data_IF_344501125776
#
_entry.id   IF_344501125776
#
_cell.length_a   1.000
_cell.length_b   1.000
_cell.length_c   1.000
_cell.angle_alpha   90.00
_cell.angle_beta   90.00
_cell.angle_gamma   90.00
#
_symmetry.space_group_name_H-M   'P 1'
#
loop_
_entity.id
_entity.type
_entity.pdbx_description
1 polymer ?
#
# COMPACT_ATOMS: atom_id res chain seq x y z
N UNK A 1 -3.33 40.72 45.41
CA UNK A 1 -4.15 39.96 44.43
C UNK A 1 -3.32 39.76 42.92
N UNK A 2 -2.80 40.87 42.56
CA UNK A 2 -2.47 41.01 40.90
C UNK A 2 -1.57 39.96 40.49
N UNK A 3 -0.70 39.37 41.46
CA UNK A 3 0.41 38.64 40.92
C UNK A 3 0.08 37.06 40.83
N UNK A 4 -1.22 36.77 41.70
CA UNK A 4 -2.00 35.58 41.63
C UNK A 4 -2.73 35.13 39.94
N UNK A 5 -2.95 36.68 39.65
CA UNK A 5 -3.82 36.31 38.60
C UNK A 5 -2.69 35.96 37.30
N UNK A 6 -1.26 36.53 37.23
CA UNK A 6 -0.79 36.32 35.94
C UNK A 6 0.50 35.50 36.07
N UNK A 7 0.46 34.35 37.16
CA UNK A 7 0.98 33.39 37.01
C UNK A 7 -0.31 31.91 36.58
N UNK A 8 -1.53 32.18 36.86
CA UNK A 8 -2.97 31.33 36.31
C UNK A 8 -3.20 31.75 35.00
N UNK A 9 -2.74 32.92 34.11
CA UNK A 9 -2.54 32.78 32.92
C UNK A 9 -1.47 32.22 32.36
N UNK A 10 -0.11 31.76 32.26
CA UNK A 10 1.08 31.33 32.22
C UNK A 10 0.36 29.88 32.07
N UNK A 11 -0.14 29.50 32.92
CA UNK A 11 -0.86 27.62 32.54
C UNK A 11 -1.49 27.58 31.77
N UNK A 12 -2.67 28.41 31.06
CA UNK A 12 -3.15 28.33 30.05
C UNK A 12 -2.70 28.19 28.53
N UNK A 13 -1.83 28.66 28.39
CA UNK A 13 -0.90 28.45 27.23
C UNK A 13 0.02 27.54 27.14
N UNK A 14 0.07 26.31 28.01
CA UNK A 14 1.11 25.45 27.73
C UNK A 14 0.18 24.46 27.04
N UNK A 15 -0.17 24.66 25.95
CA UNK A 15 -1.68 23.11 25.20
C UNK A 15 -0.98 23.31 23.81
N UNK A 16 -0.36 23.81 23.17
CA UNK A 16 0.19 23.40 21.89
C UNK A 16 0.54 22.20 21.65
N UNK A 17 -0.76 20.94 20.96
CA UNK A 17 -0.39 19.81 20.89
C UNK A 17 0.23 20.22 19.51
N UNK A 18 1.06 19.67 19.92
CA UNK A 18 2.48 19.40 18.81
C UNK A 18 1.40 18.46 17.78
N UNK A 19 1.46 18.68 16.49
CA UNK A 19 1.28 17.66 15.77
C UNK A 19 2.78 16.81 15.82
N UNK A 20 2.63 16.56 16.07
CA UNK A 20 3.57 15.09 16.17
C UNK A 20 2.71 13.95 15.73
N UNK A 21 3.58 13.28 13.81
CA UNK A 21 3.24 12.30 13.88
C UNK A 21 3.08 11.16 14.40
N UNK A 22 1.33 10.47 14.68
CA UNK A 22 1.16 9.88 15.99
C UNK A 22 1.73 8.23 15.26
N UNK A 23 1.95 8.14 13.90
CA UNK A 23 2.36 6.59 13.44
C UNK A 23 3.15 7.26 12.37
N UNK A 24 3.66 6.17 12.20
CA UNK A 24 5.25 6.60 11.24
C UNK A 24 4.89 4.94 10.38
N UNK A 25 5.09 5.83 9.20
CA UNK A 25 5.06 4.76 7.82
C UNK A 25 6.38 4.74 6.77
N UNK A 26 6.29 3.65 6.57
CA UNK A 26 7.80 3.30 5.79
C UNK A 26 7.27 2.30 4.89
N UNK A 27 7.49 2.27 3.44
CA UNK A 27 7.31 1.44 2.43
C UNK A 27 8.54 0.66 2.28
N UNK A 28 8.84 -0.56 2.25
CA UNK A 28 9.76 -1.36 2.32
C UNK A 28 9.61 -2.04 0.67
N UNK A 29 10.71 -2.89 0.25
CA UNK A 29 10.64 -3.80 -1.01
C UNK A 29 9.86 -4.76 -0.37
N UNK A 30 8.46 -5.36 -0.36
CA UNK A 30 8.14 -6.93 -0.82
C UNK A 30 9.24 -8.04 -0.93
N UNK A 31 8.84 -8.56 -0.37
CA UNK A 31 9.46 -10.38 -0.80
C UNK A 31 8.43 -11.08 -1.32
N UNK A 32 7.34 -10.47 -1.10
CA UNK A 32 6.32 -11.40 -2.18
C UNK A 32 6.37 -11.33 -3.63
N UNK A 33 5.59 -12.26 -4.22
CA UNK A 33 6.20 -12.13 -5.92
C UNK A 33 4.76 -11.69 -6.44
N UNK A 34 4.89 -11.13 -8.09
CA UNK A 34 3.58 -10.61 -8.67
C UNK A 34 3.31 -11.79 -8.82
N UNK A 35 1.73 -11.42 -9.18
CA UNK A 35 1.06 -12.57 -9.57
C UNK A 35 0.31 -12.30 -11.09
N UNK A 36 0.20 -13.06 -11.57
CA UNK A 36 -0.18 -13.08 -13.03
C UNK A 36 -1.74 -13.67 -13.30
N UNK A 37 -2.79 -13.36 -13.99
CA UNK A 37 -3.81 -14.21 -13.70
C UNK A 37 -4.11 -14.02 -15.63
N UNK A 38 -4.25 -15.36 -15.87
CA UNK A 38 -5.46 -15.40 -17.31
C UNK A 38 -6.63 -15.02 -16.92
N UNK A 39 -7.55 -14.81 -18.17
CA UNK A 39 -8.62 -14.99 -18.21
C UNK A 39 -9.21 -16.64 -17.99
N UNK A 40 -10.61 -16.80 -17.57
CA UNK A 40 -11.15 -17.55 -18.01
C UNK A 40 -11.22 -18.41 -19.00
N UNK A 41 -11.27 -17.79 -20.52
CA UNK A 41 -11.05 -18.24 -21.45
C UNK A 41 -9.56 -18.67 -22.15
N UNK A 42 -8.65 -17.82 -20.94
CA UNK A 42 -7.51 -18.00 -21.60
C UNK A 42 -6.65 -17.00 -22.63
N UNK A 43 -7.92 -16.23 -22.95
CA UNK A 43 -7.26 -15.13 -24.49
C UNK A 43 -6.34 -14.10 -23.92
N UNK A 44 -6.04 -13.84 -22.50
CA UNK A 44 -5.58 -12.69 -21.98
C UNK A 44 -5.07 -12.83 -20.92
N UNK A 45 -4.16 -11.58 -20.63
CA UNK A 45 -3.32 -11.73 -19.21
C UNK A 45 -4.34 -10.52 -18.27
N UNK A 46 -5.60 -11.14 -17.47
CA UNK A 46 -6.75 -10.99 -16.84
C UNK A 46 -6.37 -9.43 -16.15
N UNK A 47 -5.54 -9.76 -14.94
CA UNK A 47 -4.89 -8.87 -14.01
C UNK A 47 -3.44 -9.39 -13.59
N UNK A 48 -3.04 -8.10 -13.21
CA UNK A 48 -1.49 -7.72 -12.41
C UNK A 48 -1.65 -7.58 -10.96
N UNK A 49 -1.35 -8.62 -10.13
CA UNK A 49 -1.06 -8.21 -8.81
C UNK A 49 0.48 -7.77 -8.02
N UNK A 50 0.22 -6.89 -8.00
CA UNK A 50 1.23 -6.44 -7.13
C UNK A 50 1.40 -6.05 -5.75
N UNK A 51 2.58 -7.01 -5.21
CA UNK A 51 3.22 -6.64 -3.96
C UNK A 51 3.18 -5.66 -3.22
N UNK A 52 3.05 -4.94 -1.86
CA UNK A 52 3.52 -3.71 -1.49
C UNK A 52 3.37 -4.05 0.36
N UNK A 53 4.27 -3.73 0.25
CA UNK A 53 5.15 -3.66 1.97
C UNK A 53 5.37 -2.53 2.54
N UNK A 54 4.81 -2.09 4.24
CA UNK A 54 4.86 -0.86 4.85
C UNK A 54 5.34 -1.69 6.33
N UNK A 55 6.25 -0.84 6.61
CA UNK A 55 7.09 -0.71 8.25
C UNK A 55 6.00 0.52 8.86
N UNK A 56 5.44 0.06 9.54
CA UNK A 56 4.62 1.06 10.50
C UNK A 56 4.75 0.56 11.71
N UNK A 57 4.73 2.08 12.58
CA UNK A 57 4.86 2.13 14.39
C UNK A 57 4.43 3.37 14.87
N UNK A 58 3.76 3.54 15.93
CA UNK A 58 3.47 4.55 16.73
C UNK A 58 4.46 5.35 17.49
N UNK A 59 4.17 6.31 17.60
CA UNK A 59 5.16 7.37 18.61
C UNK A 59 4.69 7.81 19.41
N UNK A 60 3.36 7.41 20.08
CA UNK A 60 2.94 7.75 21.04
C UNK A 60 2.20 6.56 22.20
N UNK A 61 1.94 7.14 23.44
CA UNK A 61 1.38 6.25 24.19
C UNK A 61 0.26 5.81 23.94
N UNK A 62 -0.75 5.99 23.40
CA UNK A 62 -2.26 5.79 23.29
C UNK A 62 -1.78 4.41 22.62
N UNK A 63 -3.31 3.99 22.86
CA UNK A 63 -3.66 2.51 22.02
C UNK A 63 -4.01 2.55 20.30
N UNK A 64 -3.24 2.51 19.48
CA UNK A 64 -3.42 2.91 17.80
C UNK A 64 -3.05 1.47 17.34
N UNK A 65 -4.60 1.31 16.55
CA UNK A 65 -4.46 0.28 15.94
C UNK A 65 -5.01 0.95 14.09
N UNK A 66 -4.37 -0.47 13.11
CA UNK A 66 -4.45 0.07 12.18
C UNK A 66 -6.29 -0.56 11.68
N UNK A 67 -6.64 -0.44 11.07
CA UNK A 67 -8.15 -0.70 10.65
C UNK A 67 -8.22 -0.87 9.52
N UNK A 68 -7.73 -0.04 8.04
CA UNK A 68 -7.77 -0.26 6.55
C UNK A 68 -7.11 0.85 6.25
N UNK A 69 -7.01 0.46 4.25
CA UNK A 69 -6.65 1.19 3.93
C UNK A 69 -7.34 1.75 2.48
N UNK A 70 -7.42 3.05 1.67
CA UNK A 70 -7.85 3.58 0.67
C UNK A 70 -7.02 3.26 -0.19
N UNK A 71 -6.83 2.45 -1.08
CA UNK A 71 -5.79 2.37 -2.53
C UNK A 71 -6.61 3.93 -3.29
N UNK A 72 -5.71 4.75 -4.16
CA UNK A 72 -6.05 5.69 -4.79
C UNK A 72 -4.74 5.25 -6.24
N UNK A 73 -5.58 4.56 -7.62
CA UNK A 73 -5.20 4.18 -8.83
C UNK A 73 -5.03 6.13 -9.61
N UNK A 74 -3.59 6.09 -10.00
CA UNK A 74 -3.52 7.32 -11.16
C UNK A 74 -4.06 6.98 -12.20
N UNK A 75 -4.04 5.87 -12.62
CA UNK A 75 -4.49 5.23 -13.53
C UNK A 75 -5.55 4.40 -13.29
N UNK A 76 -6.85 5.11 -13.63
CA UNK A 76 -8.25 5.01 -13.00
C UNK A 76 -8.72 3.99 -13.89
N UNK A 77 -7.85 3.61 -14.71
CA UNK A 77 -8.58 2.25 -15.66
C UNK A 77 -7.98 1.21 -15.93
N UNK A 78 -7.03 1.07 -15.10
CA UNK A 78 -6.44 -0.19 -14.60
C UNK A 78 -6.97 -0.93 -13.01
N UNK A 79 -8.03 0.05 -12.43
CA UNK A 79 -8.21 -0.27 -10.62
C UNK A 79 -9.19 -1.18 -11.11
N UNK A 80 -9.19 -2.12 -9.76
CA UNK A 80 -10.13 -3.05 -9.88
C UNK A 80 -11.63 -3.49 -9.59
N UNK A 81 -12.05 -1.65 -9.35
CA UNK A 81 -12.91 -1.27 -9.04
C UNK A 81 -13.54 -1.57 -7.49
N UNK A 82 -13.06 -2.81 -7.04
CA UNK A 82 -13.50 -2.97 -5.67
C UNK A 82 -11.90 -3.80 -4.94
N UNK A 83 -11.18 -3.93 -3.98
CA UNK A 83 -10.27 -4.45 -3.23
C UNK A 83 -9.10 -4.02 -3.58
N UNK A 84 -8.71 -2.98 -3.93
CA UNK A 84 -7.59 -2.30 -4.50
C UNK A 84 -6.44 -2.52 -3.77
N UNK A 85 -6.50 -2.66 -2.51
CA UNK A 85 -5.05 -3.14 -2.09
C UNK A 85 -5.73 -3.73 -0.18
N UNK A 86 -4.94 -4.76 0.00
CA UNK A 86 -5.62 -5.35 1.72
C UNK A 86 -4.08 -5.06 2.33
N UNK A 87 -3.97 -4.92 3.29
CA UNK A 87 -2.60 -4.68 4.16
C UNK A 87 -2.96 -5.74 5.35
N UNK A 88 -2.09 -6.67 5.94
CA UNK A 88 -2.38 -7.18 7.28
C UNK A 88 -0.70 -7.70 7.34
N UNK A 89 -0.74 -7.84 9.00
CA UNK A 89 0.14 -8.56 9.63
C UNK A 89 0.75 -9.88 9.57
N UNK A 90 1.50 -10.56 9.73
CA UNK A 90 2.04 -11.73 9.66
C UNK A 90 1.15 -12.54 10.73
N UNK A 91 1.48 -11.56 12.42
CA UNK A 91 0.60 -12.10 13.23
C UNK A 91 -1.21 -12.06 13.65
N UNK A 92 -1.61 -11.35 12.54
CA UNK A 92 -3.16 -10.40 12.22
C UNK A 92 -3.33 -9.55 13.25
N UNK A 93 -2.56 -9.43 14.15
CA UNK A 93 -2.62 -8.08 15.25
C UNK A 93 -2.24 -6.88 14.82
N UNK A 94 -3.55 -5.99 14.69
CA UNK A 94 -3.46 -4.80 14.07
C UNK A 94 -2.82 -3.79 15.38
N UNK A 95 -2.55 -3.89 16.16
CA UNK A 95 -2.54 -3.19 17.37
C UNK A 95 -0.59 -2.77 16.78
N UNK A 96 -0.94 -1.38 16.75
CA UNK A 96 1.09 -0.84 17.36
C UNK A 96 1.73 -0.46 18.26
N UNK A 97 2.81 -0.58 18.18
CA UNK A 97 4.26 -0.37 19.17
C UNK A 97 5.16 0.54 18.40
N UNK A 98 5.77 0.75 19.85
CA UNK A 98 6.52 1.67 19.19
C UNK A 98 7.46 0.96 18.42
N UNK A 99 8.21 -0.32 18.32
CA UNK A 99 8.69 -1.09 17.02
C UNK A 99 7.86 -1.12 16.09
N UNK A 100 8.62 -1.45 14.98
CA UNK A 100 7.94 -1.44 13.62
C UNK A 100 7.54 -3.06 13.29
N UNK A 101 6.02 -2.87 12.93
CA UNK A 101 5.27 -4.17 12.46
C UNK A 101 5.47 -3.71 11.24
N UNK A 102 5.58 -5.07 10.56
CA UNK A 102 5.51 -5.06 9.15
C UNK A 102 4.28 -5.56 8.42
N UNK A 103 3.45 -4.76 7.74
CA UNK A 103 2.06 -5.00 7.06
C UNK A 103 2.51 -5.67 5.69
N UNK A 104 1.96 -6.44 5.04
CA UNK A 104 1.90 -6.71 3.30
C UNK A 104 0.69 -7.10 3.00
N UNK A 105 0.51 -6.81 1.82
CA UNK A 105 -0.29 -6.97 0.75
C UNK A 105 -0.18 -6.73 -0.51
N UNK A 106 -1.55 -6.55 -1.75
CA UNK A 106 -1.08 -6.10 -3.29
C UNK A 106 -2.02 -5.50 -3.34
N UNK A 107 -1.53 -4.94 -4.53
CA UNK A 107 -2.61 -4.20 -5.32
C UNK A 107 -2.99 -4.44 -6.84
N UNK A 108 -4.66 -4.85 -6.75
CA UNK A 108 -4.72 -5.91 -7.90
C UNK A 108 -5.17 -4.61 -9.43
N UNK A 109 -4.15 -4.60 -10.25
CA UNK A 109 -4.89 -4.11 -11.68
C UNK A 109 -5.57 -5.55 -12.71
N UNK A 110 -6.16 -4.43 -13.09
CA UNK A 110 -6.76 -5.21 -14.26
C UNK A 110 -6.26 -4.83 -15.62
N UNK A 111 -5.79 -5.50 -16.30
CA UNK A 111 -4.78 -4.49 -17.86
C UNK A 111 -5.41 -5.67 -18.85
N UNK A 112 -6.18 -6.55 -18.79
CA UNK A 112 -7.17 -7.36 -19.56
C UNK A 112 -7.41 -6.34 -21.07
N UNK A 113 -7.60 -5.44 -20.83
CA UNK A 113 -8.03 -3.93 -22.35
C UNK A 113 -7.26 -3.40 -22.41
N UNK A 114 -5.38 -3.25 -22.17
CA UNK A 114 -4.88 -2.63 -22.03
C UNK A 114 -3.87 -3.27 -23.04
N UNK A 115 -3.97 -2.82 -24.62
CA UNK A 115 -2.98 -3.87 -24.95
C UNK A 115 -1.53 -3.66 -25.15
N UNK A 116 -1.10 -2.44 -24.95
CA UNK A 116 0.10 -2.47 -24.37
C UNK A 116 0.56 -2.46 -23.49
N UNK A 117 0.22 -3.05 -22.50
CA UNK A 117 0.69 -3.72 -21.36
C UNK A 117 0.61 -5.36 -21.76
N UNK A 118 -0.57 -5.89 -22.17
CA UNK A 118 -0.23 -7.38 -23.23
C UNK A 118 0.39 -7.93 -23.95
N UNK A 119 0.79 -6.54 -25.19
CA UNK A 119 1.78 -7.02 -25.40
C UNK A 119 3.46 -7.05 -25.31
N UNK A 120 3.72 -6.18 -24.07
CA UNK A 120 4.87 -6.30 -23.10
C UNK A 120 4.70 -7.53 -22.51
N UNK A 121 3.60 -8.34 -22.08
CA UNK A 121 3.76 -9.20 -21.13
C UNK A 121 3.44 -10.81 -22.10
N UNK A 122 3.48 -10.43 -23.42
CA UNK A 122 3.38 -11.63 -24.31
C UNK A 122 4.14 -12.78 -23.78
N UNK A 123 5.43 -12.58 -23.46
CA UNK A 123 6.02 -13.50 -22.58
C UNK A 123 5.80 -14.67 -21.30
N UNK A 124 5.45 -13.98 -20.71
CA UNK A 124 4.72 -14.23 -19.88
C UNK A 124 3.27 -15.26 -20.43
N UNK A 125 2.43 -14.72 -21.23
CA UNK A 125 0.79 -15.09 -21.89
C UNK A 125 1.61 -16.52 -22.27
N UNK A 126 2.65 -16.68 -23.45
CA UNK A 126 2.72 -17.70 -23.87
C UNK A 126 3.66 -18.51 -22.82
N UNK A 127 4.84 -18.19 -21.74
CA UNK A 127 4.52 -19.22 -21.21
C UNK A 127 3.26 -19.84 -20.31
N UNK A 128 2.44 -19.37 -19.62
CA UNK A 128 1.16 -19.89 -19.14
C UNK A 128 0.62 -20.64 -20.03
N UNK A 129 0.57 -20.62 -21.44
CA UNK A 129 -0.08 -21.11 -22.41
C UNK A 129 0.59 -22.50 -22.38
N UNK A 130 2.03 -22.66 -22.85
CA UNK A 130 2.97 -23.81 -22.58
C UNK A 130 2.86 -24.56 -21.86
N UNK A 131 2.97 -23.94 -20.10
CA UNK A 131 2.91 -24.78 -19.02
C UNK A 131 1.48 -25.27 -18.60
N UNK A 132 0.30 -24.27 -19.41
CA UNK A 132 -0.89 -25.19 -19.06
C UNK A 132 -1.52 -24.56 -17.59
N UNK A 133 -0.69 -23.29 -16.69
CA UNK A 133 -0.95 -22.60 -15.99
C UNK A 133 -2.45 -21.16 -16.59
N UNK A 134 -3.31 -21.10 -15.10
CA UNK A 134 -3.93 -20.06 -15.05
C UNK A 134 -3.51 -18.68 -14.44
N UNK A 135 -2.24 -18.96 -13.55
CA UNK A 135 -1.77 -18.32 -12.93
C UNK A 135 -0.06 -18.18 -12.43
N UNK A 136 0.38 -17.23 -12.71
CA UNK A 136 1.94 -17.71 -12.42
C UNK A 136 2.68 -16.53 -11.58
N UNK A 137 3.53 -16.78 -10.79
CA UNK A 137 4.36 -15.83 -9.67
C UNK A 137 5.70 -15.41 -9.94
N UNK A 138 5.98 -14.12 -10.58
CA UNK A 138 7.18 -13.94 -10.91
C UNK A 138 8.14 -12.94 -9.51
N UNK A 139 8.97 -13.54 -9.66
CA UNK A 139 9.73 -12.37 -9.01
C UNK A 139 9.52 -10.85 -8.67
N UNK A 140 9.75 -10.30 -8.00
CA UNK A 140 9.87 -8.71 -7.95
C UNK A 140 11.08 -8.29 -8.68
N UNK A 141 12.18 -8.70 -8.55
CA UNK A 141 13.65 -8.66 -8.99
C UNK A 141 13.39 -8.73 -10.72
N UNK A 142 12.94 -9.96 -10.80
CA UNK A 142 12.52 -10.32 -12.33
C UNK A 142 11.83 -9.48 -13.25
N UNK A 143 10.56 -9.38 -12.53
CA UNK A 143 9.56 -8.04 -12.86
C UNK A 143 9.93 -6.42 -13.09
N UNK A 144 10.60 -5.91 -12.45
CA UNK A 144 11.31 -5.07 -12.25
C UNK A 144 12.34 -4.93 -13.02
N UNK A 145 12.95 -5.65 -13.45
CA UNK A 145 14.46 -5.60 -14.55
C UNK A 145 13.68 -5.38 -15.84
N UNK A 146 13.02 -6.37 -15.88
CA UNK A 146 12.26 -6.44 -17.57
C UNK A 146 11.43 -5.19 -17.74
N UNK A 147 10.70 -4.36 -16.71
CA UNK A 147 9.45 -3.86 -17.01
C UNK A 147 9.69 -2.60 -16.37
N UNK A 148 10.76 -2.10 -15.96
CA UNK A 148 10.86 -0.83 -15.12
C UNK A 148 9.97 0.36 -16.41
N UNK A 149 10.41 -0.03 -17.27
CA UNK A 149 9.26 1.21 -17.93
C UNK A 149 7.74 0.87 -18.05
N UNK A 150 7.48 -0.21 -18.19
CA UNK A 150 6.16 0.00 -17.57
C UNK A 150 5.28 0.63 -15.93
N UNK A 151 6.25 0.21 -15.16
CA UNK A 151 5.64 0.48 -14.05
C UNK A 151 5.53 2.14 -13.56
N UNK A 152 6.84 2.66 -14.30
CA UNK A 152 7.22 4.19 -14.79
C UNK A 152 5.59 4.97 -15.28
N UNK A 153 5.31 3.81 -16.34
CA UNK A 153 4.25 4.48 -17.06
C UNK A 153 2.89 4.51 -16.66
N UNK A 154 2.54 3.48 -15.53
CA UNK A 154 0.94 2.76 -16.09
C UNK A 154 0.69 2.71 -13.90
N UNK A 155 1.74 2.65 -13.30
CA UNK A 155 1.34 2.32 -11.75
C UNK A 155 2.29 3.52 -10.97
N UNK A 156 3.26 4.10 -11.52
CA UNK A 156 4.27 5.13 -10.97
C UNK A 156 2.95 6.22 -10.88
N UNK A 157 3.03 7.10 -9.31
CA UNK A 157 1.64 8.25 -8.99
C UNK A 157 0.62 7.67 -8.23
N UNK A 158 0.18 6.36 -7.45
CA UNK A 158 -0.33 5.79 -7.30
C UNK A 158 -0.12 6.12 -5.52
N UNK A 159 -1.23 6.00 -4.97
CA UNK A 159 -1.36 6.54 -3.41
C UNK A 159 -2.03 5.53 -2.65
N UNK A 160 -1.94 5.56 -1.31
CA UNK A 160 -2.34 4.87 -0.60
C UNK A 160 -2.98 5.83 0.71
N UNK A 161 -4.01 5.89 1.39
CA UNK A 161 -4.31 6.26 2.67
C UNK A 161 -4.77 4.91 3.57
N UNK A 162 -3.81 5.44 4.43
CA UNK A 162 -3.65 4.52 5.75
C UNK A 162 -4.13 4.95 6.69
N UNK A 163 -5.37 4.14 7.52
CA UNK A 163 -6.43 4.53 8.22
C UNK A 163 -6.00 3.71 9.77
N UNK A 164 -5.70 4.60 10.71
CA UNK A 164 -5.32 4.03 12.03
C UNK A 164 -6.93 4.78 12.92
N UNK A 165 -7.04 4.31 14.22
CA UNK A 165 -7.80 4.58 15.48
C UNK A 165 -7.18 4.50 16.38
N UNK A 166 -7.55 5.38 17.77
CA UNK A 166 -7.12 5.25 18.76
C UNK A 166 -8.27 4.55 19.80
N UNK A 167 -9.63 4.07 18.99
CA UNK A 167 -11.07 4.14 19.65
C UNK A 167 -11.88 5.56 19.57
N UNK A 168 -10.57 6.41 19.95
CA UNK A 168 -11.73 8.28 19.92
C UNK A 168 -11.12 8.55 18.35
N UNK A 169 -10.48 8.66 17.92
CA UNK A 169 -9.93 9.59 16.49
C UNK A 169 -9.53 8.74 15.46
N UNK A 170 -9.89 9.07 14.36
CA UNK A 170 -9.04 8.59 13.47
C UNK A 170 -7.64 9.64 12.92
N UNK A 171 -7.22 8.57 12.39
CA UNK A 171 -5.87 8.64 11.93
C UNK A 171 -4.96 8.39 10.38
N UNK A 172 -5.43 9.47 9.49
CA UNK A 172 -5.22 9.56 7.93
C UNK A 172 -3.73 9.39 7.87
N UNK A 173 -2.89 8.55 7.21
CA UNK A 173 -1.72 8.77 6.74
C UNK A 173 -1.84 8.82 5.63
N UNK A 174 -1.63 10.04 4.37
CA UNK A 174 -1.55 9.89 2.76
C UNK A 174 -0.09 9.23 2.91
N UNK A 175 0.30 8.09 1.97
CA UNK A 175 1.08 7.28 1.70
C UNK A 175 1.48 7.47 -0.64
N UNK A 176 2.41 8.16 -0.51
CA UNK A 176 2.91 7.81 -2.36
C UNK A 176 3.30 6.37 -2.72
N UNK A 177 3.18 6.17 -3.17
CA UNK A 177 3.23 4.25 -3.29
C UNK A 177 4.29 4.19 -4.63
N UNK A 178 5.54 3.78 -4.17
CA UNK A 178 6.67 3.97 -5.38
C UNK A 178 6.74 2.47 -5.65
N UNK A 179 7.31 2.14 -6.69
CA UNK A 179 7.16 0.57 -6.98
C UNK A 179 8.98 -0.01 -7.27
N UNK A 180 9.51 1.25 -7.56
CA UNK A 180 10.98 0.98 -8.10
C UNK A 180 12.51 1.09 -7.07
N UNK A 181 11.59 0.19 -5.80
CA UNK A 181 12.51 0.42 -4.55
C UNK A 181 14.01 -0.88 -4.50
#
# INVERSE_FOLDING_TARGET
MVRIIQILIVLFFVGCVSNRDVVLVKQIKSTNSIVLRLKKDKSSIFSLSYPLSFKIRKTDNRDIYYAENSYLFHNKNLSSGTAGCYLMTCDEDNYLTSSYKVFNGSTLYIIDKNDTLQKKLSGYFNKMINEKKDTIHVSLKEFNSNFKNIINNFFEGDSIFLHFHDHKKWHNIPVRVYFNQ
#
